data_IF_787520178330
#
_entry.id   IF_787520178330
#
_cell.length_a   1.000
_cell.length_b   1.000
_cell.length_c   1.000
_cell.angle_alpha   90.00
_cell.angle_beta   90.00
_cell.angle_gamma   90.00
#
_symmetry.space_group_name_H-M   'P 1'
#
loop_
_entity.id
_entity.type
_entity.pdbx_description
1 polymer ?
#
# COMPACT_ATOMS: atom_id res chain seq x y z
N UNK A 1 0.38 -41.30 -7.61
CA UNK A 1 -0.82 -40.79 -7.12
C UNK A 1 -0.61 -39.55 -7.51
N UNK A 2 -1.53 -39.66 -8.18
CA UNK A 2 -1.78 -37.90 -8.79
C UNK A 2 -2.43 -37.03 -7.88
N UNK A 3 -1.41 -36.22 -7.67
CA UNK A 3 -2.52 -35.25 -6.56
C UNK A 3 -3.28 -34.11 -7.23
N UNK A 4 -4.45 -34.42 -6.56
CA UNK A 4 -5.95 -33.69 -7.03
C UNK A 4 -5.69 -32.47 -6.79
N UNK A 5 -5.43 -31.46 -7.92
CA UNK A 5 -5.21 -29.51 -8.10
C UNK A 5 -6.17 -29.48 -6.85
N UNK A 6 -5.71 -28.56 -5.86
CA UNK A 6 -6.96 -27.77 -4.99
C UNK A 6 -7.82 -27.10 -5.84
N UNK A 7 -8.93 -27.06 -5.30
CA UNK A 7 -9.97 -26.30 -6.38
C UNK A 7 -9.64 -24.86 -5.58
N UNK A 8 -9.67 -23.98 -6.68
CA UNK A 8 -9.61 -22.66 -6.02
C UNK A 8 -10.22 -21.82 -5.04
N UNK A 9 -11.14 -22.20 -4.69
CA UNK A 9 -11.64 -21.39 -3.48
C UNK A 9 -11.74 -22.24 -2.01
N UNK A 10 -10.23 -23.56 -2.27
CA UNK A 10 -9.91 -23.89 -1.17
C UNK A 10 -8.65 -23.33 -0.87
N UNK A 11 -7.81 -22.39 -1.92
CA UNK A 11 -6.61 -22.05 -2.08
C UNK A 11 -7.07 -20.68 -1.25
N UNK A 12 -8.47 -19.97 -1.57
CA UNK A 12 -9.43 -18.73 -1.03
C UNK A 12 -9.49 -18.77 0.34
N UNK A 13 -9.86 -20.06 0.89
CA UNK A 13 -10.36 -20.47 2.23
C UNK A 13 -9.17 -20.40 3.21
N UNK A 14 -8.16 -20.98 3.10
CA UNK A 14 -6.74 -21.45 3.69
C UNK A 14 -5.91 -19.52 3.44
N UNK A 15 -5.53 -19.51 2.58
CA UNK A 15 -5.20 -17.40 2.82
C UNK A 15 -6.19 -16.77 3.54
N UNK A 16 -7.81 -17.11 3.51
CA UNK A 16 -8.13 -16.01 4.40
C UNK A 16 -8.48 -16.21 6.06
N UNK A 17 -8.23 -17.62 6.20
CA UNK A 17 -7.92 -18.32 7.59
C UNK A 17 -6.64 -18.13 8.36
N UNK A 18 -5.91 -17.64 7.42
CA UNK A 18 -4.08 -16.81 7.76
C UNK A 18 -4.54 -15.87 8.47
N UNK A 19 -5.34 -14.73 7.10
CA UNK A 19 -5.06 -13.59 7.52
C UNK A 19 -6.29 -13.33 8.23
N UNK A 20 -7.25 -14.16 8.86
CA UNK A 20 -8.83 -13.06 9.25
C UNK A 20 -8.62 -14.16 10.62
N UNK A 21 -8.22 -14.65 10.98
CA UNK A 21 -8.08 -15.49 12.08
C UNK A 21 -6.61 -15.68 12.85
N UNK A 22 -4.92 -15.97 12.05
CA UNK A 22 -4.12 -15.80 12.98
C UNK A 22 -3.30 -14.53 12.90
N UNK A 23 -3.89 -13.33 12.03
CA UNK A 23 -3.54 -12.01 12.51
C UNK A 23 -2.81 -11.41 10.95
N UNK A 24 -2.29 -12.23 10.08
CA UNK A 24 -1.16 -12.46 8.97
C UNK A 24 -1.74 -11.06 8.05
N UNK A 25 -0.77 -10.59 7.65
CA UNK A 25 -0.97 -9.63 6.84
C UNK A 25 -1.44 -10.04 5.34
N UNK A 26 -2.03 -9.68 4.75
CA UNK A 26 -2.91 -10.33 3.84
C UNK A 26 -1.97 -10.29 2.62
N UNK A 27 -1.35 -9.25 1.56
CA UNK A 27 -0.23 -8.84 1.00
C UNK A 27 0.63 -9.58 0.90
N UNK A 28 1.10 -10.08 2.34
CA UNK A 28 2.01 -11.16 2.69
C UNK A 28 1.55 -12.89 2.24
N UNK A 29 0.57 -13.07 3.11
CA UNK A 29 0.39 -14.43 2.24
C UNK A 29 -0.48 -15.11 0.93
N UNK A 30 -0.91 -13.41 0.34
CA UNK A 30 -1.37 -13.82 -1.04
C UNK A 30 -0.16 -13.85 -1.78
N UNK A 31 0.92 -12.78 -1.74
CA UNK A 31 2.09 -13.28 -2.43
C UNK A 31 3.00 -14.64 -2.48
N UNK A 32 3.24 -15.06 -1.45
CA UNK A 32 3.07 -16.16 -1.22
C UNK A 32 2.66 -17.50 -1.79
N UNK A 33 1.08 -17.43 -1.99
CA UNK A 33 0.60 -18.46 -2.15
C UNK A 33 0.11 -18.06 -3.47
N UNK A 34 0.61 -16.31 -4.21
CA UNK A 34 0.06 -16.52 -5.55
C UNK A 34 1.45 -16.87 -6.32
N UNK A 35 2.87 -16.92 -5.68
CA UNK A 35 4.28 -17.69 -5.82
C UNK A 35 4.08 -18.95 -6.09
N UNK A 36 4.13 -19.66 -4.86
CA UNK A 36 3.40 -21.20 -4.75
C UNK A 36 2.59 -21.70 -6.21
N UNK A 37 1.09 -20.94 -6.28
CA UNK A 37 0.09 -21.41 -7.32
C UNK A 37 0.76 -21.14 -8.96
N UNK A 38 1.91 -20.61 -9.06
CA UNK A 38 2.28 -19.86 -10.39
C UNK A 38 1.79 -20.09 -11.54
N UNK A 39 2.03 -21.83 -11.37
CA UNK A 39 1.33 -22.50 -12.43
C UNK A 39 0.13 -22.52 -13.01
N UNK A 40 -1.11 -21.96 -12.23
CA UNK A 40 -2.49 -21.51 -12.37
C UNK A 40 -2.47 -20.76 -13.64
N UNK A 41 -3.25 -20.98 -14.19
CA UNK A 41 -3.89 -19.98 -15.17
C UNK A 41 -4.07 -18.24 -14.64
N UNK A 42 -3.51 -17.64 -15.64
CA UNK A 42 -4.07 -15.86 -15.16
C UNK A 42 -5.19 -15.84 -14.53
N UNK A 43 -6.03 -16.23 -14.94
CA UNK A 43 -7.40 -15.89 -15.21
C UNK A 43 -7.85 -16.36 -13.09
N UNK A 44 -7.55 -17.84 -12.99
CA UNK A 44 -7.41 -18.39 -11.85
C UNK A 44 -6.76 -17.81 -10.55
N UNK A 45 -5.44 -17.32 -10.89
CA UNK A 45 -4.62 -16.22 -9.88
C UNK A 45 -5.43 -15.40 -9.90
N UNK A 46 -6.14 -14.55 -10.73
CA UNK A 46 -6.61 -12.70 -10.51
C UNK A 46 -8.15 -13.45 -9.83
N UNK A 47 -8.68 -14.19 -9.98
CA UNK A 47 -10.26 -14.57 -8.95
C UNK A 47 -9.20 -15.08 -7.79
N UNK A 48 -8.37 -16.08 -7.52
CA UNK A 48 -7.96 -16.11 -6.05
C UNK A 48 -7.79 -14.60 -5.47
N UNK A 49 -6.68 -13.73 -6.07
CA UNK A 49 -6.60 -12.64 -5.77
C UNK A 49 -7.87 -11.64 -5.31
N UNK A 50 -8.51 -11.21 -6.31
CA UNK A 50 -9.60 -10.59 -6.26
C UNK A 50 -10.74 -11.41 -5.30
N UNK A 51 -11.15 -12.68 -4.97
CA UNK A 51 -11.90 -13.23 -4.08
C UNK A 51 -11.23 -12.55 -2.27
N UNK A 52 -9.91 -12.96 -2.40
CA UNK A 52 -9.21 -12.84 -0.93
C UNK A 52 -9.23 -11.34 -0.79
N UNK A 53 -8.67 -10.58 -1.62
CA UNK A 53 -8.48 -8.74 -1.60
C UNK A 53 -9.90 -8.49 -0.79
N UNK A 54 -11.21 -8.75 -1.86
CA UNK A 54 -12.45 -8.17 -1.81
C UNK A 54 -12.75 -8.73 -0.53
N UNK A 55 -12.91 -9.81 0.19
CA UNK A 55 -13.53 -10.39 1.05
C UNK A 55 -12.65 -9.20 2.64
N UNK A 56 -11.39 -9.32 2.53
CA UNK A 56 -11.03 -8.64 3.64
C UNK A 56 -11.49 -7.34 3.49
N UNK A 57 -11.43 -6.60 2.44
CA UNK A 57 -11.70 -4.95 2.27
C UNK A 57 -13.62 -4.63 2.30
N UNK A 58 -14.23 -5.60 1.74
CA UNK A 58 -15.48 -5.37 2.48
C UNK A 58 -16.21 -6.31 4.22
N UNK A 59 -15.08 -6.69 4.81
CA UNK A 59 -15.18 -7.47 6.04
C UNK A 59 -16.65 -6.97 6.72
N UNK A 60 -16.45 -5.78 6.72
CA UNK A 60 -17.34 -5.12 8.06
C UNK A 60 -18.99 -5.19 7.53
N UNK A 61 -18.45 -4.99 6.24
CA UNK A 61 -20.27 -4.70 5.04
C UNK A 61 -20.72 -6.29 5.06
N UNK A 62 -19.64 -7.40 4.51
CA UNK A 62 -20.14 -8.67 4.86
C UNK A 62 -20.69 -9.18 6.01
N UNK A 63 -19.76 -8.99 7.07
CA UNK A 63 -20.33 -9.11 8.88
C UNK A 63 -21.74 -8.49 8.63
N UNK A 64 -22.00 -7.45 8.69
CA UNK A 64 -23.61 -6.52 7.95
C UNK A 64 -24.55 -7.66 7.62
N UNK A 65 -24.31 -7.74 6.77
CA UNK A 65 -25.07 -8.59 5.41
C UNK A 65 -25.42 -9.52 6.07
N UNK A 66 -24.49 -10.80 6.18
CA UNK A 66 -24.74 -12.16 7.06
C UNK A 66 -25.65 -12.20 7.86
N UNK A 67 -25.07 -11.07 9.19
CA UNK A 67 -26.32 -10.58 10.36
C UNK A 67 -27.40 -10.02 10.25
N UNK A 68 -27.48 -9.69 8.85
CA UNK A 68 -29.00 -9.20 8.57
C UNK A 68 -29.98 -10.61 8.06
N UNK A 69 -29.49 -11.69 7.09
CA UNK A 69 -29.99 -13.03 6.95
C UNK A 69 -29.62 -14.14 7.55
N UNK A 70 -28.82 -14.17 8.82
CA UNK A 70 -28.50 -15.53 9.45
C UNK A 70 -29.00 -15.37 10.76
N UNK A 71 -29.28 -16.39 11.64
CA UNK A 71 -29.98 -16.39 12.93
C UNK A 71 -28.89 -16.28 13.89
N UNK A 72 -27.78 -17.42 13.28
CA UNK A 72 -26.83 -17.24 14.20
C UNK A 72 -25.69 -16.58 13.80
N UNK A 73 -25.24 -15.14 14.82
CA UNK A 73 -24.44 -14.64 14.53
C UNK A 73 -23.35 -14.28 14.70
N UNK A 74 -22.23 -13.42 13.17
CA UNK A 74 -20.80 -14.22 12.61
C UNK A 74 -20.04 -14.60 13.34
N UNK A 75 -19.90 -13.87 14.55
CA UNK A 75 -19.37 -13.84 15.90
C UNK A 75 -18.97 -15.22 16.42
N UNK A 76 -20.29 -15.65 16.68
CA UNK A 76 -20.50 -17.32 17.03
C UNK A 76 -20.27 -18.22 15.99
N UNK A 77 -20.43 -17.89 15.07
CA UNK A 77 -20.18 -19.01 14.49
C UNK A 77 -18.33 -19.40 14.23
N UNK A 78 -18.40 -20.83 13.84
CA UNK A 78 -17.25 -21.46 13.85
C UNK A 78 -16.02 -20.58 12.75
N UNK A 79 -14.73 -20.25 13.23
CA UNK A 79 -14.21 -19.84 11.94
C UNK A 79 -14.29 -20.37 10.79
N UNK A 80 -13.92 -21.22 10.20
CA UNK A 80 -14.09 -21.95 9.20
C UNK A 80 -15.51 -21.89 7.98
N UNK A 81 -16.46 -21.91 8.72
CA UNK A 81 -17.85 -21.43 8.55
C UNK A 81 -17.69 -19.79 8.14
N UNK A 82 -17.63 -19.20 8.99
CA UNK A 82 -17.83 -17.62 9.02
C UNK A 82 -16.86 -17.47 8.03
N UNK A 83 -15.64 -17.88 7.48
CA UNK A 83 -14.74 -17.58 6.45
C UNK A 83 -15.83 -17.77 4.78
N UNK A 84 -15.73 -19.16 5.04
CA UNK A 84 -16.47 -19.74 3.66
C UNK A 84 -17.38 -18.49 3.44
N UNK A 85 -18.48 -18.18 4.51
CA UNK A 85 -19.54 -17.30 4.11
C UNK A 85 -19.36 -15.85 3.86
N UNK A 86 -18.48 -15.57 4.31
CA UNK A 86 -18.02 -14.34 3.78
C UNK A 86 -17.24 -13.82 2.68
N UNK A 87 -15.87 -15.35 2.37
CA UNK A 87 -15.79 -15.13 0.63
C UNK A 87 -16.92 -15.25 -0.62
N UNK A 88 -17.89 -16.01 0.25
CA UNK A 88 -19.43 -16.85 -0.77
C UNK A 88 -19.92 -15.07 -0.76
N UNK A 89 -20.17 -14.51 0.24
CA UNK A 89 -21.42 -13.28 0.45
C UNK A 89 -20.61 -12.16 -0.71
N UNK A 90 -19.30 -11.91 -0.46
CA UNK A 90 -18.69 -11.34 -1.32
C UNK A 90 -18.97 -11.75 -3.05
N UNK A 91 -18.95 -13.05 -3.53
CA UNK A 91 -18.96 -13.09 -5.09
C UNK A 91 -20.75 -12.71 -5.12
N UNK A 92 -21.65 -13.29 -4.62
CA UNK A 92 -22.86 -12.94 -4.53
C UNK A 92 -22.54 -11.87 -4.65
N UNK A 93 -22.46 -10.71 -3.80
CA UNK A 93 -22.67 -9.47 -3.75
C UNK A 93 -21.75 -8.51 -5.11
N UNK A 94 -20.60 -8.59 -5.13
CA UNK A 94 -19.60 -8.07 -5.93
C UNK A 94 -18.85 -8.40 -7.07
N UNK A 95 -19.28 -9.69 -7.54
CA UNK A 95 -18.73 -10.44 -8.69
C UNK A 95 -19.94 -10.68 -9.08
N UNK A 96 -20.29 -9.93 -10.33
CA UNK A 96 -21.38 -10.16 -11.25
C UNK A 96 -21.35 -11.29 -12.29
N UNK A 97 -19.86 -11.71 -12.72
CA UNK A 97 -19.76 -12.80 -13.21
C UNK A 97 -19.67 -14.04 -13.02
N UNK A 98 -19.68 -13.72 -11.81
CA UNK A 98 -20.07 -15.32 -11.24
C UNK A 98 -21.68 -15.57 -10.37
N UNK A 99 -22.14 -16.68 -11.14
CA UNK A 99 -23.38 -17.20 -11.21
C UNK A 99 -23.43 -17.47 -9.60
N UNK A 100 -25.00 -16.13 -9.12
CA UNK A 100 -25.08 -17.13 -7.06
C UNK A 100 -25.27 -18.39 -6.77
N UNK A 101 -25.72 -19.28 -7.67
CA UNK A 101 -25.48 -20.65 -7.54
C UNK A 101 -24.78 -21.12 -7.57
N UNK A 102 -23.80 -20.88 -8.22
CA UNK A 102 -22.29 -21.47 -8.17
C UNK A 102 -21.63 -21.19 -6.75
N UNK A 103 -21.44 -19.83 -6.47
CA UNK A 103 -21.21 -19.49 -5.29
C UNK A 103 -21.62 -20.31 -3.71
N UNK A 104 -23.07 -20.57 -3.71
CA UNK A 104 -23.56 -21.51 -2.78
C UNK A 104 -23.31 -22.77 -2.78
N UNK A 105 -23.08 -23.24 -4.00
CA UNK A 105 -23.01 -24.61 -4.39
C UNK A 105 -21.54 -24.80 -4.01
N UNK A 106 -20.59 -24.28 -4.33
CA UNK A 106 -19.47 -24.57 -4.03
C UNK A 106 -18.81 -24.13 -2.67
N UNK A 107 -19.63 -23.25 -1.78
CA UNK A 107 -19.64 -23.31 -0.46
C UNK A 107 -19.76 -24.24 0.73
N UNK A 108 -20.93 -24.84 -0.30
CA UNK A 108 -21.29 -26.18 0.49
C UNK A 108 -20.83 -27.35 0.43
N UNK A 109 -20.10 -27.61 -0.70
CA UNK A 109 -19.00 -28.48 -1.13
C UNK A 109 -17.62 -28.12 -0.16
N UNK A 110 -17.44 -27.30 0.09
CA UNK A 110 -16.11 -26.57 0.99
C UNK A 110 -16.57 -26.56 2.30
N UNK A 111 -17.67 -26.40 2.94
CA UNK A 111 -18.05 -26.82 4.22
C UNK A 111 -17.88 -28.31 4.82
N UNK A 112 -18.34 -29.38 3.68
CA UNK A 112 -18.56 -30.46 3.96
C UNK A 112 -17.03 -30.87 3.76
N UNK A 113 -16.09 -30.60 2.57
CA UNK A 113 -15.00 -30.85 2.49
C UNK A 113 -13.78 -30.50 4.18
N UNK A 114 -14.57 -29.72 4.52
CA UNK A 114 -13.77 -29.18 5.88
C UNK A 114 -13.98 -29.37 6.88
N UNK A 115 -14.79 -30.56 6.87
CA UNK A 115 -15.10 -31.34 7.85
C UNK A 115 -16.65 -31.10 9.00
N UNK A 116 -17.61 -29.93 8.00
CA UNK A 116 -18.35 -29.47 8.40
C UNK A 116 -19.96 -30.11 7.63
N UNK A 117 -19.67 -30.99 7.29
CA UNK A 117 -21.08 -31.82 6.24
C UNK A 117 -22.31 -31.43 7.52
N UNK A 118 -22.68 -31.21 9.00
CA UNK A 118 -23.79 -31.34 9.40
C UNK A 118 -24.20 -29.77 9.55
N UNK A 119 -23.50 -28.87 8.53
CA UNK A 119 -23.44 -27.34 8.70
C UNK A 119 -23.87 -26.83 7.11
N UNK A 120 -24.12 -27.84 5.97
CA UNK A 120 -24.40 -27.83 4.70
C UNK A 120 -25.73 -27.01 4.63
N UNK A 121 -26.58 -27.34 5.58
CA UNK A 121 -27.56 -26.68 4.96
C UNK A 121 -28.00 -25.31 5.52
N UNK A 122 -27.31 -24.94 6.97
CA UNK A 122 -27.16 -23.47 7.43
C UNK A 122 -26.24 -23.05 6.32
N UNK A 123 -25.24 -23.27 5.77
CA UNK A 123 -24.63 -22.51 4.66
C UNK A 123 -25.40 -22.25 3.67
N UNK A 124 -26.02 -23.44 3.38
CA UNK A 124 -27.01 -23.06 2.03
C UNK A 124 -27.82 -21.87 1.70
N UNK A 125 -28.75 -21.94 3.23
CA UNK A 125 -29.68 -21.45 3.22
C UNK A 125 -29.68 -19.77 3.60
N UNK A 126 -28.47 -19.94 4.34
CA UNK A 126 -27.81 -18.49 4.51
C UNK A 126 -27.76 -17.74 3.05
N UNK A 127 -27.01 -18.26 2.48
CA UNK A 127 -26.07 -17.79 0.74
C UNK A 127 -27.73 -17.46 -0.01
N UNK A 128 -28.02 -18.92 -0.23
CA UNK A 128 -29.72 -18.35 -0.85
C UNK A 128 -30.70 -17.54 -0.24
N UNK A 129 -30.52 -17.07 0.54
CA UNK A 129 -31.36 -15.88 1.52
C UNK A 129 -30.56 -14.72 1.15
N UNK A 130 -29.48 -14.29 0.74
CA UNK A 130 -28.98 -13.37 0.64
C UNK A 130 -28.91 -13.43 -0.94
N UNK A 131 -28.96 -14.49 -1.51
CA UNK A 131 -28.82 -14.02 -3.28
C UNK A 131 -30.42 -13.53 -3.70
N UNK A 132 -31.45 -14.26 -2.67
CA UNK A 132 -32.60 -13.32 -2.94
C UNK A 132 -33.10 -12.14 -2.85
N UNK A 133 -32.23 -11.73 -1.59
CA UNK A 133 -32.40 -10.35 -0.64
C UNK A 133 -31.52 -9.23 -1.28
N UNK A 134 -30.32 -9.52 -1.80
CA UNK A 134 -29.01 -8.48 -2.27
C UNK A 134 -29.35 -7.59 -2.64
N UNK A 135 -30.44 -7.41 -3.81
CA UNK A 135 -30.88 -5.89 -4.15
C UNK A 135 -31.90 -4.53 -3.15
N UNK A 136 -32.04 -5.76 -1.94
CA UNK A 136 -33.18 -4.90 -0.86
C UNK A 136 -32.34 -4.64 -0.19
N UNK A 137 -31.13 -4.95 -0.07
CA UNK A 137 -30.14 -4.10 1.06
C UNK A 137 -29.93 -2.49 1.28
N UNK A 138 -29.98 -1.98 2.83
CA UNK A 138 -29.87 -1.03 2.93
C UNK A 138 -28.76 -1.10 3.93
N UNK A 139 -27.57 -0.05 3.79
CA UNK A 139 -26.66 0.03 5.07
C UNK A 139 -27.14 1.13 5.67
N UNK A 140 -27.21 1.03 7.37
CA UNK A 140 -27.67 1.83 8.08
C UNK A 140 -26.65 3.48 8.10
N UNK A 141 -25.85 3.35 7.92
CA UNK A 141 -24.36 4.64 7.70
C UNK A 141 -23.78 4.39 6.88
N UNK A 142 -22.25 5.16 6.67
CA UNK A 142 -21.47 5.08 5.14
C UNK A 142 -20.19 4.00 5.79
N UNK A 143 -19.90 4.17 7.39
CA UNK A 143 -19.23 3.08 7.91
C UNK A 143 -19.27 1.82 7.72
N UNK A 144 -20.36 1.17 7.39
CA UNK A 144 -20.76 -0.24 6.98
C UNK A 144 -20.68 -0.56 5.67
N UNK A 145 -21.70 0.89 5.36
CA UNK A 145 -21.63 0.67 3.31
C UNK A 145 -19.88 0.69 2.84
N UNK A 146 -19.46 1.51 3.14
CA UNK A 146 -17.92 2.13 2.79
C UNK A 146 -17.24 0.51 3.64
N UNK A 147 -17.27 -0.35 3.90
CA UNK A 147 -16.72 -0.85 5.00
C UNK A 147 -15.83 -0.54 5.81
N UNK A 148 -15.71 0.57 6.35
CA UNK A 148 -15.18 1.26 7.20
C UNK A 148 -15.03 1.53 8.58
N UNK A 149 -14.38 0.98 9.89
CA UNK A 149 -14.42 1.41 11.47
C UNK A 149 -15.12 2.39 11.42
N UNK A 150 -16.04 2.32 12.07
CA UNK A 150 -16.75 3.72 12.95
C UNK A 150 -15.72 4.58 13.69
N UNK A 151 -14.83 4.59 14.05
CA UNK A 151 -13.85 5.23 14.61
C UNK A 151 -12.93 5.87 13.47
N UNK A 152 -12.90 5.10 12.74
CA UNK A 152 -11.98 5.87 11.20
C UNK A 152 -12.46 6.83 10.54
N UNK A 153 -14.19 6.60 10.27
CA UNK A 153 -15.19 6.98 9.36
C UNK A 153 -15.35 8.55 10.23
N UNK A 154 -15.95 8.57 11.64
CA UNK A 154 -15.84 9.84 12.41
C UNK A 154 -14.66 10.57 12.70
N UNK A 155 -13.11 10.35 12.33
CA UNK A 155 -12.22 10.71 12.57
C UNK A 155 -11.85 11.40 10.90
N UNK A 156 -12.28 11.01 9.86
CA UNK A 156 -11.98 11.68 8.76
C UNK A 156 -12.88 12.13 8.33
N UNK A 157 -14.36 12.21 8.79
CA UNK A 157 -15.40 13.04 8.62
C UNK A 157 -15.40 14.54 9.57
N UNK A 158 -14.53 14.28 10.59
CA UNK A 158 -14.04 15.09 11.12
C UNK A 158 -12.85 16.60 11.00
N UNK A 159 -12.21 15.57 10.23
CA UNK A 159 -10.84 15.97 9.99
C UNK A 159 -11.19 16.80 8.20
N UNK A 160 -11.52 16.12 7.47
CA UNK A 160 -11.60 16.25 5.98
C UNK A 160 -13.52 16.79 5.78
N UNK A 161 -14.23 16.34 6.34
CA UNK A 161 -15.56 16.68 6.11
C UNK A 161 -16.21 15.81 5.01
N UNK A 162 -17.28 15.66 5.32
CA UNK A 162 -18.64 14.44 4.53
C UNK A 162 -17.89 14.41 2.95
N UNK A 163 -17.78 15.34 2.33
CA UNK A 163 -17.77 15.26 0.73
C UNK A 163 -16.09 14.65 0.64
N UNK A 164 -15.26 15.19 0.77
CA UNK A 164 -14.01 14.71 1.00
C UNK A 164 -13.82 12.79 1.72
N UNK A 165 -14.51 12.46 2.53
CA UNK A 165 -14.86 11.37 3.15
C UNK A 165 -15.10 10.47 1.77
N UNK A 166 -16.23 10.87 1.66
CA UNK A 166 -17.48 10.05 0.53
C UNK A 166 -16.56 10.06 -0.28
N UNK A 167 -15.48 10.91 -1.29
CA UNK A 167 -15.04 10.80 -2.15
C UNK A 167 -13.22 9.28 -1.77
N UNK A 168 -13.06 9.95 -0.65
CA UNK A 168 -11.75 8.78 -0.19
C UNK A 168 -12.24 7.49 -0.28
N UNK A 169 -13.74 6.95 0.52
CA UNK A 169 -14.10 5.65 0.51
C UNK A 169 -14.73 5.22 -1.00
N UNK A 170 -14.96 6.13 -1.81
CA UNK A 170 -15.47 5.65 -3.35
C UNK A 170 -14.28 5.63 -3.79
N UNK A 171 -12.59 6.12 -3.57
CA UNK A 171 -11.52 5.46 -4.15
C UNK A 171 -10.70 4.92 -3.75
N UNK A 172 -11.34 4.15 -2.57
CA UNK A 172 -10.34 2.82 -1.90
C UNK A 172 -11.08 1.64 -2.57
N UNK A 173 -12.52 1.80 -3.06
CA UNK A 173 -12.68 0.82 -3.18
C UNK A 173 -12.79 0.55 -5.09
N UNK A 174 -12.00 1.36 -5.40
CA UNK A 174 -11.72 1.28 -7.14
C UNK A 174 -10.81 0.45 -7.50
N UNK A 175 -10.52 -0.41 -8.10
CA UNK A 175 -9.68 -0.92 -8.87
C UNK A 175 -8.30 0.10 -8.88
N UNK A 176 -7.04 0.14 -9.04
CA UNK A 176 -5.71 1.04 -8.83
C UNK A 176 -5.40 0.47 -10.19
N UNK A 177 -4.51 0.75 -11.21
CA UNK A 177 -3.40 0.69 -11.47
C UNK A 177 -2.18 -0.01 -11.18
N UNK A 178 -1.75 -0.66 -11.46
CA UNK A 178 -0.12 -0.78 -11.03
C UNK A 178 0.70 0.18 -11.86
N UNK A 179 1.74 0.74 -11.28
CA UNK A 179 2.54 2.15 -11.15
C UNK A 179 3.71 1.63 -11.49
N UNK A 180 4.44 2.38 -12.29
CA UNK A 180 6.09 1.75 -12.21
C UNK A 180 7.06 3.50 -12.78
N UNK A 181 7.93 3.22 -12.06
CA UNK A 181 8.99 4.16 -12.14
C UNK A 181 9.81 3.91 -13.53
N UNK A 182 10.10 5.33 -13.74
CA UNK A 182 11.30 4.32 -14.92
C UNK A 182 12.60 4.87 -14.65
N UNK A 183 13.87 3.74 -14.96
CA UNK A 183 15.01 4.61 -14.32
C UNK A 183 15.95 5.01 -15.86
N UNK A 184 15.49 5.92 -16.03
CA UNK A 184 15.97 6.66 -17.62
C UNK A 184 17.46 6.30 -17.54
N UNK A 185 18.21 6.65 -16.43
CA UNK A 185 19.61 6.39 -16.78
C UNK A 185 20.35 4.74 -17.22
N UNK A 186 19.11 3.65 -17.09
CA UNK A 186 19.20 2.50 -17.41
C UNK A 186 18.91 2.31 -18.78
N UNK A 187 17.51 2.61 -19.11
CA UNK A 187 17.18 2.62 -20.44
C UNK A 187 16.32 3.49 -21.19
N UNK A 188 16.16 3.96 -22.62
CA UNK A 188 15.01 4.79 -23.28
C UNK A 188 13.83 4.53 -22.95
N UNK A 189 13.01 5.41 -22.68
CA UNK A 189 11.48 5.35 -22.21
C UNK A 189 10.71 4.39 -23.30
N UNK A 190 11.13 4.62 -24.20
CA UNK A 190 10.83 4.21 -26.07
C UNK A 190 11.02 2.79 -25.77
N UNK A 191 12.54 2.39 -25.70
CA UNK A 191 13.00 1.07 -25.56
C UNK A 191 12.35 0.45 -24.02
N UNK A 192 11.67 0.88 -23.04
CA UNK A 192 11.11 0.22 -21.91
C UNK A 192 9.89 -0.09 -22.48
N UNK A 193 9.12 1.03 -23.33
CA UNK A 193 7.67 1.12 -23.64
C UNK A 193 7.69 -0.32 -24.97
N UNK A 194 8.59 -0.06 -25.51
CA UNK A 194 8.47 -1.37 -26.67
C UNK A 194 8.60 -2.84 -26.14
N UNK A 195 9.48 -3.19 -25.35
CA UNK A 195 9.54 -4.12 -24.57
C UNK A 195 8.73 -4.84 -23.63
N UNK A 196 7.71 -3.31 -22.71
CA UNK A 196 6.54 -4.10 -22.60
C UNK A 196 5.21 -4.07 -23.13
N UNK A 197 5.38 -3.60 -24.47
CA UNK A 197 4.03 -3.97 -25.55
C UNK A 197 4.66 -5.48 -25.96
N UNK A 198 5.96 -5.64 -26.27
CA UNK A 198 6.26 -6.76 -26.95
C UNK A 198 6.02 -7.84 -25.61
N UNK A 199 5.76 -7.82 -24.52
CA UNK A 199 5.18 -9.29 -23.48
C UNK A 199 4.07 -8.61 -23.71
N UNK A 200 3.26 -8.10 -23.98
CA UNK A 200 1.50 -7.62 -23.98
C UNK A 200 1.14 -6.83 -22.94
N UNK A 201 1.81 -5.81 -22.35
CA UNK A 201 1.90 -5.71 -21.11
C UNK A 201 1.35 -3.83 -22.21
N UNK A 202 0.15 -3.44 -21.51
CA UNK A 202 0.03 -1.96 -22.18
C UNK A 202 0.46 -1.04 -21.00
N UNK A 203 1.01 -0.24 -21.25
CA UNK A 203 2.20 0.85 -20.24
C UNK A 203 1.07 2.37 -21.18
N UNK A 204 0.80 3.26 -20.13
CA UNK A 204 0.00 4.91 -20.13
C UNK A 204 0.94 5.85 -19.40
N UNK A 205 1.36 6.80 -19.79
CA UNK A 205 2.01 7.79 -18.82
C UNK A 205 0.62 7.88 -18.07
N UNK A 206 1.62 8.31 -16.63
CA UNK A 206 0.71 8.67 -15.00
C UNK A 206 0.18 10.22 -15.60
N UNK A 207 0.58 10.97 -16.58
CA UNK A 207 0.12 12.17 -16.91
C UNK A 207 0.77 13.34 -15.59
N UNK A 208 1.32 12.94 -14.46
CA UNK A 208 1.82 13.78 -13.31
C UNK A 208 3.26 13.81 -12.88
N UNK A 209 3.97 12.45 -13.41
CA UNK A 209 5.09 12.76 -13.64
C UNK A 209 5.68 11.80 -15.20
N UNK A 210 7.11 12.23 -15.79
CA UNK A 210 7.56 12.21 -17.18
C UNK A 210 7.35 10.36 -17.12
N UNK A 211 8.24 10.67 -15.71
CA UNK A 211 9.02 8.91 -15.41
C UNK A 211 7.92 7.90 -14.96
N UNK A 212 6.45 8.23 -14.76
CA UNK A 212 6.16 7.11 -13.89
C UNK A 212 4.74 6.72 -14.90
N UNK A 213 4.70 5.75 -15.22
CA UNK A 213 3.56 4.65 -16.15
C UNK A 213 2.77 3.69 -15.13
N UNK A 214 1.36 3.68 -15.83
CA UNK A 214 0.61 2.98 -15.57
C UNK A 214 0.55 2.00 -16.35
N UNK A 215 0.67 0.43 -15.85
CA UNK A 215 0.89 -0.79 -16.00
C UNK A 215 -0.39 -1.40 -16.04
N UNK A 216 -1.00 -2.41 -17.55
CA UNK A 216 -2.11 -3.14 -17.22
C UNK A 216 -2.11 -4.84 -18.28
N UNK A 217 -2.30 -5.01 -17.90
CA UNK A 217 -2.41 -6.65 -18.39
C UNK A 217 -0.84 -7.50 -17.94
N UNK A 218 -0.82 -6.76 -16.54
CA UNK A 218 0.94 -7.47 -16.16
C UNK A 218 0.26 -8.95 -15.38
N UNK A 219 0.45 -10.01 -15.81
CA UNK A 219 1.05 -11.00 -15.23
C UNK A 219 1.74 -11.58 -14.17
N UNK A 220 2.85 -11.95 -14.62
CA UNK A 220 3.92 -12.09 -13.85
C UNK A 220 5.10 -10.97 -13.99
N UNK A 221 5.38 -10.17 -12.92
CA UNK A 221 6.02 -9.08 -13.11
C UNK A 221 7.62 -9.47 -12.93
N UNK A 222 7.87 -10.16 -12.09
CA UNK A 222 9.50 -10.91 -12.36
C UNK A 222 9.81 -11.84 -13.88
N UNK A 223 8.57 -11.62 -14.53
CA UNK A 223 8.57 -12.06 -15.94
C UNK A 223 8.69 -10.92 -17.20
N UNK A 224 8.64 -10.04 -16.95
CA UNK A 224 8.87 -8.91 -17.39
C UNK A 224 10.21 -8.67 -17.26
N UNK A 225 10.87 -8.56 -18.77
CA UNK A 225 12.06 -8.07 -19.25
C UNK A 225 12.48 -7.01 -18.25
N UNK A 226 12.02 -5.74 -18.46
CA UNK A 226 12.02 -4.22 -18.22
C UNK A 226 12.23 -4.04 -16.78
N UNK A 227 11.58 -5.35 -15.99
CA UNK A 227 12.03 -5.66 -14.27
C UNK A 227 13.12 -5.89 -13.94
N UNK A 228 13.21 -7.30 -14.69
CA UNK A 228 14.20 -7.78 -14.42
C UNK A 228 15.94 -7.57 -14.76
N UNK A 229 15.60 -6.35 -15.80
CA UNK A 229 16.85 -5.68 -16.23
C UNK A 229 17.06 -4.56 -15.60
N UNK A 230 16.29 -3.79 -14.56
CA UNK A 230 16.39 -2.94 -13.62
C UNK A 230 15.89 -1.26 -14.02
N UNK A 231 15.39 -1.89 -15.64
CA UNK A 231 14.87 -0.27 -16.20
C UNK A 231 13.54 0.00 -15.51
N UNK A 232 12.97 -0.35 -15.01
CA UNK A 232 11.68 -0.19 -13.93
C UNK A 232 11.84 -0.25 -12.53
N UNK A 233 10.74 0.18 -11.74
CA UNK A 233 10.52 -0.02 -10.09
C UNK A 233 9.08 0.35 -10.14
N UNK A 234 8.60 -0.59 -9.59
CA UNK A 234 7.59 -0.60 -8.98
C UNK A 234 7.54 0.49 -7.91
N UNK A 235 6.23 1.41 -8.20
CA UNK A 235 6.23 2.67 -6.98
C UNK A 235 4.98 3.18 -7.49
N UNK A 236 4.31 3.74 -6.70
CA UNK A 236 3.15 4.78 -6.89
C UNK A 236 3.27 5.97 -6.83
N UNK A 237 3.18 6.41 -8.05
CA UNK A 237 3.35 8.05 -7.99
C UNK A 237 3.24 9.23 -7.02
N UNK A 238 2.38 9.07 -5.77
CA UNK A 238 3.33 9.79 -4.57
C UNK A 238 4.18 9.62 -4.11
N UNK A 239 4.72 7.91 -3.67
CA UNK A 239 6.32 8.56 -3.45
C UNK A 239 7.45 8.27 -4.31
N UNK A 240 7.20 8.27 -5.81
CA UNK A 240 7.96 8.83 -6.58
C UNK A 240 8.06 10.47 -6.57
N UNK A 241 7.04 11.38 -5.98
CA UNK A 241 7.10 12.71 -6.11
C UNK A 241 8.05 13.07 -4.67
N UNK A 242 7.69 11.90 -3.70
CA UNK A 242 8.71 12.38 -2.40
C UNK A 242 10.42 12.38 -2.44
N UNK A 243 10.89 11.90 -4.07
CA UNK A 243 11.95 12.02 -4.19
C UNK A 243 12.31 13.30 -5.52
N UNK A 244 11.83 13.83 -5.57
CA UNK A 244 11.56 15.12 -6.71
C UNK A 244 11.80 16.10 -5.72
N UNK A 245 10.49 15.93 -4.79
CA UNK A 245 10.32 17.32 -3.68
C UNK A 245 11.94 17.13 -3.18
N UNK A 246 12.68 16.74 -2.89
CA UNK A 246 14.13 16.84 -2.10
C UNK A 246 14.85 17.54 -2.85
N UNK A 247 14.88 17.99 -4.30
CA UNK A 247 15.99 18.65 -4.48
C UNK A 247 17.03 18.08 -4.73
N UNK A 248 17.67 16.82 -4.92
CA UNK A 248 18.86 16.43 -4.96
C UNK A 248 19.60 16.84 -5.64
N UNK A 249 20.76 17.38 -6.05
CA UNK A 249 21.79 17.43 -6.88
C UNK A 249 22.92 16.77 -7.06
N UNK A 250 23.78 16.84 -8.07
CA UNK A 250 24.76 15.79 -8.81
C UNK A 250 26.03 15.93 -7.21
N UNK A 251 26.40 14.97 -6.89
CA UNK A 251 27.46 14.53 -5.90
C UNK A 251 27.02 14.76 -4.66
N UNK A 252 25.61 15.11 -4.45
CA UNK A 252 25.32 14.76 -2.84
C UNK A 252 25.24 13.71 -2.45
N UNK A 253 25.59 13.37 -0.74
CA UNK A 253 25.48 12.38 -0.26
C UNK A 253 23.94 12.25 0.61
N UNK A 254 23.08 11.24 0.19
CA UNK A 254 21.91 10.94 1.03
C UNK A 254 21.82 9.78 1.31
N UNK A 255 20.71 9.97 2.56
CA UNK A 255 20.97 9.00 3.58
C UNK A 255 19.64 8.87 3.82
N UNK A 256 18.62 7.51 3.43
CA UNK A 256 17.18 6.74 3.11
C UNK A 256 17.24 6.23 4.56
N UNK A 257 16.41 7.11 5.57
CA UNK A 257 15.86 5.93 7.08
C UNK A 257 14.74 5.29 7.00
N UNK A 258 14.89 4.20 7.21
CA UNK A 258 13.33 3.61 7.20
C UNK A 258 13.38 2.85 5.80
N UNK A 259 14.18 3.32 5.26
CA UNK A 259 14.39 2.53 3.46
C UNK A 259 13.75 1.88 2.89
N UNK A 260 13.41 0.25 3.26
CA UNK A 260 12.93 -0.57 2.85
C UNK A 260 11.53 -0.37 2.42
N UNK A 261 11.47 -1.20 1.07
CA UNK A 261 12.38 -1.96 0.38
C UNK A 261 13.19 -1.15 -0.63
N UNK A 262 13.37 0.19 -0.73
CA UNK A 262 14.70 0.65 -1.53
C UNK A 262 13.79 1.71 -2.08
N UNK A 263 12.65 1.96 -2.69
CA UNK A 263 12.28 2.39 -3.79
C UNK A 263 12.13 4.09 -3.63
N UNK A 264 12.65 4.72 -2.32
CA UNK A 264 12.85 6.19 -2.49
C UNK A 264 14.69 6.47 -2.68
N UNK A 265 15.51 5.63 -1.65
CA UNK A 265 16.80 5.33 -1.99
C UNK A 265 17.31 5.27 -3.48
N UNK A 266 16.63 4.48 -3.74
CA UNK A 266 16.95 3.84 -5.24
C UNK A 266 16.64 5.18 -6.38
N UNK A 267 15.42 5.79 -6.02
CA UNK A 267 14.62 6.99 -6.59
C UNK A 267 15.98 8.16 -6.75
N UNK A 268 16.54 8.20 -5.59
CA UNK A 268 17.81 9.43 -5.35
C UNK A 268 18.79 8.99 -5.88
N UNK A 269 19.47 7.28 -5.88
CA UNK A 269 20.80 7.51 -6.65
C UNK A 269 20.09 7.49 -8.45
N UNK A 270 19.00 7.23 -8.87
CA UNK A 270 18.37 7.59 -10.15
C UNK A 270 18.55 8.74 -10.40
N UNK A 271 18.26 9.68 -9.50
CA UNK A 271 18.06 11.58 -9.70
C UNK A 271 19.85 11.47 -10.07
N UNK A 272 20.74 11.18 -9.13
CA UNK A 272 22.03 11.58 -9.05
C UNK A 272 23.33 11.08 -10.44
N UNK A 273 22.36 9.74 -11.10
CA UNK A 273 22.99 10.03 -12.18
C UNK A 273 24.13 8.91 -12.48
N UNK A 274 24.93 8.04 -11.05
CA UNK A 274 26.01 8.02 -10.66
C UNK A 274 27.14 8.58 -10.18
N UNK A 275 26.40 10.23 -10.04
CA UNK A 275 27.34 11.06 -9.05
C UNK A 275 27.30 10.77 -7.50
N UNK A 276 28.06 11.12 -6.69
CA UNK A 276 27.30 11.25 -4.96
C UNK A 276 27.35 9.79 -4.59
N UNK A 277 26.72 9.68 -3.41
CA UNK A 277 26.12 8.30 -3.20
C UNK A 277 24.91 8.28 -2.15
N UNK A 278 24.04 7.39 -2.38
CA UNK A 278 23.07 6.85 -1.15
C UNK A 278 23.30 6.00 -0.12
N UNK A 279 23.15 6.29 0.62
CA UNK A 279 22.94 5.12 1.87
C UNK A 279 21.32 4.81 2.34
N UNK A 280 20.58 3.74 2.29
CA UNK A 280 19.44 3.10 2.64
C UNK A 280 19.79 2.33 3.52
N UNK A 281 18.92 2.54 4.88
CA UNK A 281 19.08 1.88 6.06
C UNK A 281 18.11 1.93 6.48
N UNK A 282 17.54 0.52 7.69
CA UNK A 282 16.80 -0.26 7.76
C UNK A 282 16.82 -0.58 9.85
N UNK A 283 15.97 -1.42 10.41
CA UNK A 283 16.00 -1.97 11.83
C UNK A 283 16.55 -3.35 11.23
N UNK A 284 16.10 -4.18 10.14
CA UNK A 284 16.68 -5.45 10.47
C UNK A 284 17.07 -5.73 9.13
N UNK A 285 18.16 -6.92 9.16
CA UNK A 285 18.35 -7.66 7.77
C UNK A 285 17.45 -8.04 7.33
N UNK A 286 16.55 -8.79 7.59
CA UNK A 286 15.41 -8.65 6.53
C UNK A 286 14.88 -8.03 5.56
N UNK A 287 14.77 -6.59 5.82
CA UNK A 287 14.60 -5.69 5.19
C UNK A 287 15.76 -5.16 4.60
N UNK A 288 16.72 -4.95 5.05
CA UNK A 288 17.95 -4.95 4.25
C UNK A 288 18.10 -5.57 2.93
N UNK A 289 17.85 -6.98 3.86
CA UNK A 289 18.14 -7.57 2.61
C UNK A 289 17.34 -7.68 0.97
N UNK A 290 16.08 -6.80 0.98
CA UNK A 290 14.77 -6.52 0.03
C UNK A 290 15.36 -5.06 -0.45
N UNK A 291 16.77 -4.42 0.23
CA UNK A 291 17.37 -3.40 -0.35
C UNK A 291 18.21 -4.24 -0.63
N UNK A 292 19.39 -4.64 -0.70
CA UNK A 292 20.59 -5.06 -1.81
C UNK A 292 19.44 -6.31 -2.64
N UNK A 293 18.22 -6.78 -2.82
CA UNK A 293 18.31 -7.40 -4.28
C UNK A 293 17.79 -6.27 -5.12
N UNK A 294 16.88 -5.21 -4.48
CA UNK A 294 16.81 -4.36 -5.49
C UNK A 294 17.85 -3.70 -6.08
N UNK A 295 18.67 -3.33 -5.26
CA UNK A 295 20.12 -2.56 -5.94
C UNK A 295 20.62 -3.42 -6.80
N UNK A 296 20.99 -4.83 -6.80
CA UNK A 296 21.42 -5.64 -7.41
C UNK A 296 20.73 -5.84 -8.71
N UNK A 297 19.40 -5.76 -8.52
CA UNK A 297 18.65 -5.45 -9.87
C UNK A 297 18.57 -4.25 -10.57
N UNK A 298 18.55 -3.35 -9.58
CA UNK A 298 18.94 -1.78 -10.63
C UNK A 298 19.77 -1.41 -11.14
N UNK A 299 21.55 -1.91 -10.96
CA UNK A 299 22.53 -2.13 -11.50
C UNK A 299 23.25 -0.54 -11.37
N UNK A 300 23.12 -0.08 -10.31
CA UNK A 300 23.35 1.39 -9.84
C UNK A 300 24.51 0.65 -9.05
N UNK A 301 25.40 2.08 -8.90
CA UNK A 301 26.59 1.60 -8.53
C UNK A 301 27.05 2.69 -7.53
N UNK A 302 26.48 3.71 -7.25
CA UNK A 302 26.19 5.05 -6.14
C UNK A 302 25.09 4.65 -5.06
N UNK A 303 25.24 3.20 -4.45
CA UNK A 303 24.17 2.60 -3.13
C UNK A 303 24.89 1.96 -2.81
N UNK A 304 24.21 2.09 -1.05
CA UNK A 304 25.09 0.89 -0.11
C UNK A 304 23.63 0.59 0.51
N UNK A 305 23.50 -0.49 1.33
CA UNK A 305 22.58 -0.78 2.32
C UNK A 305 22.96 -1.14 3.72
N UNK A 306 22.50 -1.12 4.52
CA UNK A 306 22.79 -1.14 6.49
C UNK A 306 21.59 -1.10 6.84
N UNK A 307 22.14 -1.81 7.98
CA UNK A 307 21.57 -2.31 9.18
C UNK A 307 21.58 -1.07 10.67
N UNK A 308 20.57 -0.25 10.37
CA UNK A 308 20.22 0.78 11.65
C UNK A 308 19.32 0.97 12.13
N UNK A 309 19.27 0.99 13.19
CA UNK A 309 17.96 1.79 14.08
C UNK A 309 17.73 3.22 14.03
N UNK A 310 17.18 4.02 13.36
CA UNK A 310 16.35 5.20 12.99
C UNK A 310 15.83 5.84 14.66
N UNK A 311 16.17 5.20 15.82
CA UNK A 311 16.32 5.75 17.44
C UNK A 311 17.40 6.11 17.71
N UNK A 312 18.69 5.07 16.96
CA UNK A 312 20.00 5.04 17.56
C UNK A 312 20.78 6.45 16.48
N UNK A 313 21.35 7.10 17.34
CA UNK A 313 21.88 8.02 17.17
C UNK A 313 23.56 7.20 16.38
N UNK A 314 23.80 7.51 14.95
CA UNK A 314 24.95 7.53 14.70
C UNK A 314 25.96 8.39 14.01
N UNK A 315 27.28 8.43 15.25
CA UNK A 315 28.20 9.79 14.79
C UNK A 315 28.69 10.21 13.65
N UNK A 316 29.58 8.58 13.02
CA UNK A 316 29.89 8.87 11.91
C UNK A 316 29.24 9.79 10.66
N UNK A 317 27.48 9.90 10.99
CA UNK A 317 26.44 10.50 10.09
C UNK A 317 25.97 12.08 10.57
N UNK A 318 26.94 12.30 11.84
CA UNK A 318 26.80 13.82 12.30
C UNK A 318 26.93 14.68 10.74
N UNK A 319 26.19 15.58 10.73
CA UNK A 319 26.03 16.92 9.73
C UNK A 319 26.40 16.29 8.37
N UNK A 320 26.68 14.61 8.17
CA UNK A 320 27.67 14.24 6.97
C UNK A 320 26.38 14.27 5.80
N UNK A 321 25.14 14.30 5.66
CA UNK A 321 24.42 14.44 4.65
C UNK A 321 23.58 15.22 4.18
N UNK A 322 24.03 15.76 2.58
CA UNK A 322 23.42 17.05 2.15
C UNK A 322 22.03 17.00 2.20
N UNK A 323 21.26 15.39 1.91
CA UNK A 323 19.70 15.34 1.84
C UNK A 323 19.69 13.70 2.60
N UNK A 324 18.71 14.04 3.77
CA UNK A 324 18.17 12.45 4.32
C UNK A 324 16.65 12.46 4.36
N UNK A 325 16.43 11.75 3.48
CA UNK A 325 14.62 10.86 3.66
C UNK A 325 14.16 10.39 4.52
N UNK A 326 13.65 10.82 5.04
CA UNK A 326 12.68 10.09 6.22
C UNK A 326 11.44 9.67 5.55
N UNK A 327 11.33 8.05 5.38
CA UNK A 327 10.13 7.90 4.69
C UNK A 327 9.71 7.04 6.38
N UNK A 328 9.10 7.21 6.97
CA UNK A 328 9.14 7.15 8.62
C UNK A 328 8.27 5.86 8.54
N UNK A 329 7.72 4.82 9.66
CA UNK A 329 6.89 4.11 9.69
C UNK A 329 5.55 4.75 9.95
N UNK A 330 4.36 4.00 9.63
CA UNK A 330 3.35 5.31 9.74
C UNK A 330 2.13 4.56 9.81
N UNK A 331 1.09 4.60 10.38
CA UNK A 331 -0.24 3.22 10.34
C UNK A 331 -1.04 2.96 8.66
N UNK A 332 -0.20 3.63 7.59
CA UNK A 332 -0.36 3.28 6.06
C UNK A 332 -2.01 3.25 5.96
N UNK A 333 -2.43 4.12 6.36
CA UNK A 333 -4.24 4.48 6.39
C UNK A 333 -3.99 5.55 4.86
N UNK A 334 -3.30 5.56 4.41
CA UNK A 334 -3.32 6.14 2.94
C UNK A 334 -3.24 4.97 1.82
N UNK A 335 -3.09 4.24 2.25
CA UNK A 335 -2.70 3.00 1.18
C UNK A 335 -3.60 1.50 1.36
N UNK A 336 -5.08 1.92 2.41
CA UNK A 336 -5.92 0.52 2.62
C UNK A 336 -6.82 0.21 1.05
N UNK A 337 -6.57 0.98 0.23
CA UNK A 337 -6.85 0.31 -1.02
C UNK A 337 -6.26 -0.63 -2.00
N UNK A 338 -4.87 -0.40 -1.44
CA UNK A 338 -4.02 -1.49 -1.97
C UNK A 338 -3.95 -2.68 -0.78
N UNK A 339 -3.92 -2.40 0.68
CA UNK A 339 -4.03 -3.32 2.07
C UNK A 339 -4.79 -3.37 2.76
N UNK A 340 -6.10 -3.89 2.62
CA UNK A 340 -7.42 -3.87 3.29
C UNK A 340 -6.87 -3.88 4.54
N UNK A 341 -6.54 -4.76 4.58
CA UNK A 341 -6.23 -5.26 6.55
C UNK A 341 -5.89 -4.20 7.39
N UNK A 342 -5.63 -3.15 6.88
CA UNK A 342 -4.44 -1.74 7.35
C UNK A 342 -6.11 -1.13 8.61
N UNK A 343 -6.43 -1.08 7.81
CA UNK A 343 -7.85 -0.30 8.78
C UNK A 343 -9.04 -1.02 9.61
N UNK A 344 -8.56 -2.77 9.72
CA UNK A 344 -8.63 -3.52 11.02
C UNK A 344 -7.83 -3.86 11.91
N UNK A 345 -6.28 -3.52 11.65
CA UNK A 345 -5.53 -3.72 12.39
C UNK A 345 -5.33 -2.31 13.14
N UNK A 346 -5.32 -0.91 12.63
CA UNK A 346 -5.18 -0.17 13.33
C UNK A 346 -6.19 0.10 14.63
N UNK A 347 -5.59 1.07 15.85
CA UNK A 347 -6.64 1.80 16.65
C UNK A 347 -5.84 2.91 17.22
N UNK A 348 -7.01 3.51 17.87
CA UNK A 348 -6.60 5.35 18.31
C UNK A 348 -4.99 4.93 18.90
N UNK A 349 -4.63 4.15 19.89
CA UNK A 349 -3.55 4.03 20.32
C UNK A 349 -2.70 3.66 19.98
N UNK A 350 -2.51 2.71 18.73
CA UNK A 350 -1.35 2.35 17.50
C UNK A 350 -1.15 3.75 16.99
N UNK A 351 -1.93 4.51 16.51
CA UNK A 351 -2.40 5.65 15.70
C UNK A 351 -1.19 6.87 16.33
N UNK A 352 -1.81 6.72 17.29
CA UNK A 352 -0.91 7.96 18.46
C UNK A 352 0.30 7.31 18.42
N UNK A 353 0.62 6.37 18.96
CA UNK A 353 2.37 5.80 19.34
C UNK A 353 2.68 5.49 18.21
N UNK A 354 2.45 5.77 16.71
CA UNK A 354 3.28 5.61 15.73
C UNK A 354 3.25 7.22 15.30
N UNK A 355 2.61 8.26 15.58
CA UNK A 355 2.98 9.66 15.41
C UNK A 355 4.16 10.06 16.86
N UNK A 356 3.95 9.39 17.71
CA UNK A 356 4.98 9.42 18.39
C UNK A 356 6.91 9.06 18.47
N UNK A 357 6.31 7.97 17.79
CA UNK A 357 7.42 7.49 17.47
C UNK A 357 8.41 7.83 16.13
N UNK A 358 7.31 8.59 15.27
CA UNK A 358 8.11 9.45 14.68
C UNK A 358 8.86 10.48 14.76
N UNK A 359 8.35 11.28 15.85
CA UNK A 359 8.91 12.62 16.63
C UNK A 359 10.55 11.71 17.33
N UNK A 360 10.41 10.89 17.97
CA UNK A 360 11.33 10.20 18.37
C UNK A 360 12.80 9.64 17.39
N UNK A 361 12.21 9.52 16.31
CA UNK A 361 13.15 9.65 14.62
C UNK A 361 13.45 10.58 14.37
N UNK A 362 12.74 11.89 14.23
CA UNK A 362 12.90 13.03 13.80
C UNK A 362 13.75 13.60 14.63
N UNK A 363 14.26 13.39 15.78
CA UNK A 363 15.08 14.25 16.67
C UNK A 363 16.42 13.58 16.75
N UNK A 364 15.88 12.27 16.36
CA UNK A 364 18.26 11.57 15.87
C UNK A 364 18.16 12.15 14.69
N UNK A 365 17.28 11.68 13.65
CA UNK A 365 18.13 11.80 12.00
C UNK A 365 18.05 12.77 11.47
N UNK A 366 17.62 14.50 12.33
CA UNK A 366 18.07 15.81 11.61
C UNK A 366 19.02 15.93 11.70
N UNK A 367 20.00 15.39 13.02
CA UNK A 367 21.20 15.39 13.12
C UNK A 367 22.33 15.34 12.15
N UNK A 368 21.79 14.31 11.35
CA UNK A 368 22.91 13.86 10.32
C UNK A 368 22.97 15.10 9.04
N UNK A 369 21.98 15.84 8.65
CA UNK A 369 21.29 17.07 7.76
C UNK A 369 23.05 18.23 8.28
N UNK A 370 23.90 18.25 7.10
CA UNK A 370 24.64 19.26 7.24
C UNK A 370 23.81 20.72 7.18
N UNK A 371 24.51 21.78 8.08
CA UNK A 371 24.07 23.32 7.57
C UNK A 371 23.25 23.26 6.46
N UNK A 372 22.50 24.02 6.41
CA UNK A 372 22.00 23.94 4.87
C UNK A 372 21.94 22.85 4.12
N UNK A 373 21.69 21.72 4.79
CA UNK A 373 20.95 20.77 3.89
C UNK A 373 19.59 19.98 4.16
N UNK A 374 18.97 19.20 3.34
CA UNK A 374 17.46 19.17 3.45
C UNK A 374 16.99 17.81 4.11
N UNK A 375 15.81 18.00 4.90
CA UNK A 375 15.13 16.46 5.42
C UNK A 375 13.98 17.19 4.54
N UNK A 376 13.58 15.71 4.07
CA UNK A 376 12.41 15.28 3.67
C UNK A 376 11.79 13.72 4.34
N UNK A 377 10.71 14.86 4.72
CA UNK A 377 9.60 13.75 6.25
C UNK A 377 8.35 13.40 4.86
N UNK A 378 8.22 12.29 5.25
CA UNK A 378 7.13 11.65 4.22
C UNK A 378 6.46 10.01 4.57
N UNK A 379 5.09 10.04 4.55
CA UNK A 379 4.43 8.88 5.25
C UNK A 379 3.29 8.76 4.45
N UNK A 380 2.80 6.99 4.34
CA UNK A 380 1.41 6.37 3.55
C UNK A 380 0.71 6.62 4.04
N UNK A 381 -0.03 7.52 4.96
CA UNK A 381 -0.89 7.79 5.75
C UNK A 381 -1.58 9.24 5.19
N UNK A 382 -2.94 8.97 5.61
CA UNK A 382 -3.87 10.23 6.00
C UNK A 382 -4.46 10.84 7.15
N UNK A 383 -3.42 10.54 8.48
CA UNK A 383 -3.51 10.82 9.27
C UNK A 383 -2.91 12.40 9.91
N UNK A 384 -3.97 13.35 10.36
CA UNK A 384 -2.59 14.57 10.67
C UNK A 384 -1.64 14.55 11.90
N UNK A 385 -2.20 13.78 12.36
CA UNK A 385 -1.16 13.74 13.87
C UNK A 385 -0.06 13.16 13.26
N UNK A 386 0.10 11.60 12.51
CA UNK A 386 0.83 11.31 11.67
C UNK A 386 1.97 12.80 10.57
N UNK A 387 1.40 13.56 10.32
CA UNK A 387 1.61 14.36 9.46
C UNK A 387 2.06 15.97 9.64
N UNK A 388 0.98 16.94 9.17
CA UNK A 388 0.84 18.47 9.65
C UNK A 388 1.44 18.68 10.94
N UNK A 389 1.07 17.42 12.10
CA UNK A 389 1.27 18.04 13.50
C UNK A 389 2.55 17.54 14.02
N UNK A 390 3.15 16.19 13.50
CA UNK A 390 4.53 15.96 13.26
C UNK A 390 5.49 17.22 12.75
N UNK A 391 5.10 17.56 12.04
CA UNK A 391 6.03 18.67 11.05
C UNK A 391 5.93 19.72 11.41
N UNK A 392 4.85 19.87 12.31
CA UNK A 392 4.73 21.56 12.46
C UNK A 392 5.24 21.63 14.42
N UNK A 393 5.44 20.14 15.02
CA UNK A 393 6.51 20.18 15.77
C UNK A 393 7.76 20.13 15.62
N UNK A 394 8.27 19.77 14.83
CA UNK A 394 9.57 19.55 14.31
C UNK A 394 9.91 21.21 13.64
N UNK A 395 9.58 21.69 13.18
CA UNK A 395 9.70 23.40 13.35
C UNK A 395 9.89 23.81 13.97
N UNK A 396 8.91 23.92 15.44
CA UNK A 396 9.53 24.27 16.63
C UNK A 396 10.15 24.24 17.35
N UNK A 397 10.76 22.65 17.32
CA UNK A 397 12.12 22.44 17.65
C UNK A 397 13.47 22.06 17.72
N UNK A 398 13.14 22.25 16.02
CA UNK A 398 14.56 22.08 15.27
C UNK A 398 14.97 23.67 14.78
N UNK A 399 16.21 23.59 14.00
CA UNK A 399 16.83 24.98 13.44
C UNK A 399 16.64 24.64 11.78
N UNK A 400 15.09 24.77 11.25
CA UNK A 400 14.73 24.10 10.07
C UNK A 400 13.67 25.15 9.77
N UNK A 401 13.97 25.50 8.26
CA UNK A 401 13.01 26.16 8.00
C UNK A 401 12.07 25.44 6.50
N UNK A 402 11.05 25.43 6.27
CA UNK A 402 9.99 25.07 5.62
C UNK A 402 10.23 24.94 4.19
N UNK A 403 10.29 24.47 2.91
CA UNK A 403 10.74 24.64 1.97
C UNK A 403 10.02 24.91 0.49
N UNK A 404 9.47 25.47 0.11
CA UNK A 404 8.25 25.49 -0.81
C UNK A 404 8.33 25.01 -1.89
N UNK A 405 7.64 24.55 -1.79
CA UNK A 405 7.23 23.38 -2.98
C UNK A 405 6.35 23.72 -4.54
N UNK A 406 5.92 24.83 -4.27
CA UNK A 406 5.19 25.14 -5.47
C UNK A 406 6.00 25.09 -6.72
N UNK A 407 5.43 24.23 -7.68
CA UNK A 407 6.60 24.17 -9.34
C UNK A 407 7.34 22.87 -9.06
N UNK A 408 7.72 22.16 -7.52
CA UNK A 408 8.91 21.59 -7.53
C UNK A 408 7.89 19.82 -7.89
N UNK A 409 6.69 19.65 -7.70
CA UNK A 409 5.84 19.04 -8.05
C UNK A 409 5.56 18.51 -9.49
N UNK A 410 5.90 19.31 -10.44
CA UNK A 410 4.95 19.37 -11.75
C UNK A 410 4.41 20.47 -11.43
N UNK A 411 3.64 21.51 -12.67
CA UNK A 411 2.76 22.48 -12.60
C UNK A 411 1.04 22.17 -12.31
N UNK A 412 0.90 20.44 -12.44
CA UNK A 412 -0.45 19.91 -12.33
C UNK A 412 -0.85 19.02 -10.66
N UNK A 413 0.20 19.41 -9.75
CA UNK A 413 0.06 19.53 -8.83
C UNK A 413 0.13 20.71 -8.05
N UNK A 414 -0.82 21.27 -7.29
CA UNK A 414 -1.25 22.57 -6.65
C UNK A 414 -1.42 22.59 -5.87
N UNK A 415 -1.38 22.76 -4.07
CA UNK A 415 -2.32 23.05 -3.17
C UNK A 415 -1.36 24.02 -2.50
N UNK A 416 -2.50 24.98 -1.26
CA UNK A 416 -2.01 25.88 -0.91
C UNK A 416 -1.08 25.69 0.04
N UNK A 417 -0.92 23.97 0.86
CA UNK A 417 -0.02 23.93 1.56
C UNK A 417 1.32 23.96 1.50
N UNK A 418 1.32 23.64 -0.19
CA UNK A 418 2.92 23.86 -1.01
C UNK A 418 3.72 25.16 -0.65
N UNK A 419 2.88 25.81 -0.36
CA UNK A 419 3.88 27.59 0.04
C UNK A 419 4.67 27.21 1.18
N UNK A 420 3.53 26.33 2.56
CA UNK A 420 3.90 26.27 4.02
C UNK A 420 5.44 24.79 3.89
N UNK A 421 5.37 24.35 2.72
CA UNK A 421 6.70 23.34 2.29
C UNK A 421 5.96 21.74 2.53
N UNK A 422 5.17 21.61 2.24
CA UNK A 422 4.42 20.04 2.72
C UNK A 422 2.77 19.87 1.35
N UNK A 423 2.52 18.40 1.35
CA UNK A 423 1.23 18.23 0.37
C UNK A 423 0.58 17.20 1.24
N UNK A 424 -0.29 17.30 1.25
CA UNK A 424 -0.65 16.00 1.84
C UNK A 424 -1.75 15.36 0.45
N UNK A 425 -1.60 14.42 -0.14
CA UNK A 425 -2.22 13.50 -0.98
C UNK A 425 -3.26 12.95 -0.33
N UNK A 426 -4.88 13.32 -1.25
CA UNK A 426 -5.86 12.57 -0.47
C UNK A 426 -6.76 11.39 -1.46
N UNK A 427 -6.93 9.91 -1.50
CA UNK A 427 -7.10 9.27 -1.82
C UNK A 427 -8.58 9.97 -3.11
N UNK A 428 -8.70 9.71 -4.18
CA UNK A 428 -9.98 10.32 -4.67
C UNK A 428 -10.03 11.85 -4.79
N UNK A 429 -9.56 12.82 -4.39
CA UNK A 429 -8.56 14.28 -4.55
C UNK A 429 -7.89 14.00 -5.57
N UNK A 430 -6.43 13.18 -5.23
CA UNK A 430 -5.69 13.38 -5.81
C UNK A 430 -5.69 12.17 -6.37
N UNK A 431 -4.54 11.86 -8.39
CA UNK A 431 -4.69 10.95 -8.66
C UNK A 431 -4.00 9.70 -8.70
N UNK A 432 -3.38 9.51 -6.72
CA UNK A 432 -2.58 8.84 -6.20
C UNK A 432 -3.35 8.24 -5.15
N UNK A 433 -2.44 7.39 -4.37
CA UNK A 433 -2.75 6.77 -2.91
C UNK A 433 -2.44 8.03 -1.91
N UNK A 434 -2.86 7.79 -0.56
CA UNK A 434 -2.49 8.56 0.69
C UNK A 434 -1.37 8.69 0.69
N UNK A 435 -0.46 9.98 1.13
CA UNK A 435 0.56 9.92 0.98
C UNK A 435 0.42 11.49 1.48
N UNK A 436 2.39 11.75 2.30
CA UNK A 436 2.44 13.28 2.89
C UNK A 436 3.85 13.28 2.24
N UNK A 437 4.18 14.52 1.72
CA UNK A 437 5.45 15.20 1.83
C UNK A 437 5.63 16.73 2.45
N UNK A 438 6.72 16.53 3.30
CA UNK A 438 7.30 17.58 3.82
C UNK A 438 9.17 17.84 3.03
N UNK A 439 9.29 18.68 3.02
CA UNK A 439 10.57 19.37 2.74
C UNK A 439 11.17 20.41 3.44
N UNK A 440 11.76 20.49 4.31
CA UNK A 440 12.90 21.39 5.23
C UNK A 440 13.99 21.29 5.40
N UNK A 441 14.56 22.84 5.44
CA UNK A 441 15.83 22.71 5.30
C UNK A 441 16.68 23.10 6.64
N UNK A 442 17.82 22.59 6.86
CA UNK A 442 18.50 23.13 8.12
C UNK A 442 19.04 24.26 7.91
N UNK A 443 18.77 25.06 8.79
CA UNK A 443 19.55 26.20 9.22
C UNK A 443 21.17 26.49 9.52
N UNK A 444 21.75 27.59 8.49
CA UNK A 444 23.25 27.53 8.19
C UNK A 444 23.72 28.03 9.74
#
# INVERSE_FOLDING_TARGET
>A
MTVKEPALREIILDILLEVLEKGKYSHVILSQALTKYQYLEKQDRSFIKRVVDGTVEYRIQLDYILNSYSKVKVNKMKPVIRTILRMSAYQICHMDRVPDSAACNEAVKLAEKRGFSGLKGFVNGVLRSISRGKDNLVFPDDSIRCSMPEWLASMWKSTYGEETFRRMMESFLKDRPLMARLCLNRAEKQQILDSLGAQGVTAKDSRYADDVICLEGVDYLEGLEAFREGWLQIQDLSSSLAGDAAGIKDGDYVIDVCGAPGGKGLHAADILGGTGMVEIRDISEAKVSLIEENIGRSGLTNLRAAVCDALSFDPDSEEAADVVIADLPCSGLGIIGRKPDIKYNMTPEKLHDLACLQREILSVVQRYVKPGGTLVYSTCTVNREENEDNMRWFLEHFPFEPVNLKGRLGEKLSEPSMESGYIQFLPGIHPCDGFFIAVMKKCG
#
